data_IF_071975140301
#
_entry.id   IF_071975140301
#
_cell.length_a   1.000
_cell.length_b   1.000
_cell.length_c   1.000
_cell.angle_alpha   90.00
_cell.angle_beta   90.00
_cell.angle_gamma   90.00
#
_symmetry.space_group_name_H-M   'P 1'
#
loop_
_entity.id
_entity.type
_entity.pdbx_description
1 polymer ?
#
# COMPACT_ATOMS: atom_id res chain seq x y z
N UNK A 1 10.17 12.77 -1.90
CA UNK A 1 10.07 11.95 -2.77
C UNK A 1 10.91 10.86 -2.16
N UNK A 2 10.22 10.24 -0.81
CA UNK A 2 10.31 9.47 -0.49
C UNK A 2 9.52 8.36 -0.88
N UNK A 3 9.70 7.49 -1.39
CA UNK A 3 9.08 6.78 -1.58
C UNK A 3 9.37 4.92 -0.94
N UNK A 4 10.61 4.81 -0.94
CA UNK A 4 10.94 3.83 -0.31
C UNK A 4 10.29 3.21 1.58
N UNK A 5 10.73 4.36 2.06
CA UNK A 5 9.98 4.52 3.87
C UNK A 5 8.36 4.19 3.54
N UNK A 6 7.43 4.49 2.24
CA UNK A 6 6.45 4.46 2.26
C UNK A 6 6.49 2.64 2.05
N UNK A 7 7.20 1.90 1.06
CA UNK A 7 7.09 0.75 0.72
C UNK A 7 7.54 -0.31 2.04
N UNK A 8 8.16 0.21 2.59
CA UNK A 8 9.01 -0.56 4.22
C UNK A 8 7.59 -0.91 4.67
N UNK A 9 6.83 0.79 4.75
CA UNK A 9 5.78 0.16 6.48
C UNK A 9 4.95 -0.44 5.73
N UNK A 10 4.45 0.14 4.25
CA UNK A 10 3.28 -1.03 3.14
C UNK A 10 4.06 -2.52 3.70
N UNK A 11 5.27 -2.90 3.34
CA UNK A 11 5.37 -4.40 3.18
C UNK A 11 5.17 -5.18 4.56
N UNK A 12 5.16 -4.65 5.76
CA UNK A 12 5.44 -4.89 7.36
C UNK A 12 3.62 -5.16 7.38
N UNK A 13 3.12 -3.71 7.33
CA UNK A 13 1.29 -4.06 7.25
C UNK A 13 1.22 -5.10 6.63
N UNK A 14 1.38 -5.54 5.11
CA UNK A 14 0.83 -6.89 4.57
C UNK A 14 1.72 -8.09 5.28
N UNK A 15 2.95 -7.99 5.88
CA UNK A 15 2.63 -9.38 6.49
C UNK A 15 2.41 -9.69 7.46
N UNK A 16 1.85 -8.53 8.32
CA UNK A 16 0.76 -8.68 9.52
C UNK A 16 -0.51 -9.15 9.47
N UNK A 17 -1.20 -8.54 8.05
CA UNK A 17 -2.40 -8.48 7.73
C UNK A 17 -2.24 -10.02 7.29
N UNK A 18 -1.32 -10.89 7.03
CA UNK A 18 -1.00 -11.76 5.65
C UNK A 18 -0.55 -13.03 6.69
N UNK A 19 -0.11 -12.33 7.94
CA UNK A 19 0.15 -13.39 9.56
C UNK A 19 -0.76 -13.63 9.77
N UNK A 20 -2.19 -12.75 9.86
CA UNK A 20 -3.13 -13.15 10.45
C UNK A 20 -3.84 -14.60 9.70
N UNK A 21 -3.57 -14.57 8.28
CA UNK A 21 -4.43 -15.55 7.93
C UNK A 21 -3.24 -17.37 7.88
N UNK A 22 -4.54 -18.08 8.35
CA UNK A 22 -3.83 -19.19 8.44
C UNK A 22 -2.79 -19.91 7.59
N UNK A 23 -1.89 -20.36 8.22
CA UNK A 23 -0.89 -20.79 6.83
C UNK A 23 -1.22 -21.95 5.96
N UNK A 24 -1.97 -22.34 6.07
CA UNK A 24 -3.17 -23.38 4.91
C UNK A 24 -4.17 -22.85 4.01
N UNK A 25 -3.78 -21.60 4.19
CA UNK A 25 -4.92 -20.59 3.57
C UNK A 25 -3.72 -19.59 2.37
N UNK A 26 -2.22 -19.64 3.12
CA UNK A 26 -1.57 -18.61 2.04
C UNK A 26 -1.28 -19.54 0.70
N UNK A 27 -1.61 -18.18 -0.67
CA UNK A 27 -1.21 -18.88 -1.50
C UNK A 27 1.44 -18.62 -1.69
N UNK A 28 1.25 -19.88 -1.04
CA UNK A 28 3.24 -20.19 -0.84
C UNK A 28 3.33 -21.00 -2.20
N UNK A 29 4.55 -21.39 -2.50
CA UNK A 29 4.95 -22.07 -3.67
C UNK A 29 4.62 -23.74 -3.46
N UNK A 30 4.84 -23.77 -2.21
CA UNK A 30 4.02 -25.56 -1.78
C UNK A 30 2.49 -25.65 -1.85
N UNK A 31 1.57 -24.31 -2.00
CA UNK A 31 0.47 -24.51 -1.96
C UNK A 31 0.11 -25.14 -3.67
N UNK A 32 0.67 -24.13 -4.53
CA UNK A 32 0.85 -24.22 -6.05
C UNK A 32 1.29 -25.88 -6.44
N UNK A 33 2.61 -26.14 -5.86
CA UNK A 33 2.92 -27.58 -5.85
C UNK A 33 1.76 -28.32 -5.35
N UNK A 34 1.19 -28.30 -4.38
CA UNK A 34 -0.25 -29.58 -3.71
C UNK A 34 -1.18 -29.25 -5.23
N UNK A 35 -1.72 -28.53 -5.45
CA UNK A 35 -2.65 -28.15 -5.94
C UNK A 35 -2.86 -28.81 -7.76
N UNK A 36 -0.98 -28.46 -7.72
CA UNK A 36 -0.69 -29.19 -8.94
C UNK A 36 -0.77 -30.40 -9.24
N UNK A 37 0.14 -31.27 -8.38
CA UNK A 37 0.16 -32.46 -7.76
C UNK A 37 -1.54 -33.53 -7.78
N UNK A 38 -2.18 -32.86 -7.50
CA UNK A 38 -3.66 -33.01 -7.25
C UNK A 38 -4.17 -32.98 -8.72
N UNK A 39 -4.06 -32.25 -9.86
CA UNK A 39 -4.25 -32.14 -11.07
C UNK A 39 -3.83 -33.16 -11.60
N UNK A 40 -2.46 -33.73 -11.72
CA UNK A 40 -1.97 -34.63 -12.30
C UNK A 40 -2.79 -36.11 -11.48
N UNK A 41 -2.84 -36.33 -10.62
CA UNK A 41 -3.63 -37.38 -9.92
C UNK A 41 -5.04 -37.57 -10.35
N UNK A 42 -5.15 -36.97 -10.56
CA UNK A 42 -7.13 -36.79 -11.32
C UNK A 42 -6.43 -37.20 -12.72
N UNK A 43 -5.83 -36.47 -13.34
CA UNK A 43 -5.44 -37.20 -14.67
C UNK A 43 -5.33 -38.66 -14.79
N UNK A 44 -4.27 -38.76 -14.25
CA UNK A 44 -4.05 -40.51 -14.13
C UNK A 44 -5.19 -41.23 -13.51
N UNK A 45 -5.87 -41.10 -12.62
CA UNK A 45 -6.96 -41.66 -12.28
C UNK A 45 -8.05 -41.94 -13.32
N UNK A 46 -8.31 -40.25 -13.83
CA UNK A 46 -9.28 -40.77 -15.12
C UNK A 46 -8.92 -41.46 -16.26
N UNK A 47 -7.51 -41.38 -16.65
CA UNK A 47 -6.81 -42.89 -17.62
C UNK A 47 -7.01 -44.15 -17.32
N UNK A 48 -6.59 -44.19 -16.16
CA UNK A 48 -6.67 -45.71 -15.42
C UNK A 48 -8.03 -46.04 -15.32
N UNK A 49 -9.27 -45.32 -15.04
CA UNK A 49 -10.74 -45.93 -15.30
C UNK A 49 -10.77 -46.04 -16.64
N UNK A 50 -10.51 -45.28 -17.83
CA UNK A 50 -10.82 -45.23 -19.31
C UNK A 50 -10.33 -46.22 -19.89
N UNK A 51 -9.32 -47.06 -19.22
CA UNK A 51 -8.69 -48.02 -19.20
C UNK A 51 -9.20 -49.03 -18.54
N UNK A 52 -9.99 -49.50 -17.78
CA UNK A 52 -10.47 -50.36 -17.11
C UNK A 52 -12.01 -50.65 -17.82
N UNK A 53 -12.34 -49.89 -18.32
CA UNK A 53 -13.62 -49.50 -19.08
C UNK A 53 -13.50 -50.29 -20.50
N UNK A 54 -12.37 -49.94 -20.89
CA UNK A 54 -11.70 -50.45 -22.35
C UNK A 54 -11.75 -52.43 -22.28
N UNK A 55 -10.75 -52.76 -20.99
CA UNK A 55 -10.43 -53.77 -20.53
C UNK A 55 -11.95 -54.65 -20.81
N UNK A 56 -13.19 -54.23 -20.42
CA UNK A 56 -13.90 -54.95 -19.66
C UNK A 56 -14.86 -55.50 -21.17
N UNK A 57 -14.77 -55.56 -21.99
CA UNK A 57 -15.33 -56.08 -23.03
C UNK A 57 -17.50 -56.10 -23.31
N UNK A 58 -17.96 -55.44 -23.69
CA UNK A 58 -19.22 -55.61 -24.14
C UNK A 58 -19.62 -57.17 -24.44
N UNK A 59 -20.59 -57.96 -23.60
CA UNK A 59 -21.37 -58.39 -24.12
C UNK A 59 -22.93 -58.55 -23.13
N UNK A 60 -23.34 -57.89 -22.36
CA UNK A 60 -24.13 -58.01 -21.39
C UNK A 60 -24.87 -57.07 -21.05
N UNK A 61 -26.29 -56.82 -21.04
CA UNK A 61 -26.88 -55.11 -21.19
C UNK A 61 -26.67 -55.33 -19.15
N UNK A 62 -26.35 -56.02 -18.46
CA UNK A 62 -26.35 -56.13 -17.19
C UNK A 62 -24.70 -55.11 -16.92
N UNK A 63 -24.42 -55.72 -17.73
CA UNK A 63 -22.65 -54.64 -17.66
C UNK A 63 -22.94 -53.06 -18.06
N UNK A 64 -23.70 -52.66 -18.80
CA UNK A 64 -24.19 -51.85 -19.08
C UNK A 64 -24.30 -50.12 -17.67
N UNK A 65 -25.52 -51.50 -16.99
CA UNK A 65 -25.69 -50.01 -16.26
C UNK A 65 -24.57 -50.03 -14.79
N UNK A 66 -23.86 -51.19 -14.86
CA UNK A 66 -23.07 -51.64 -13.52
C UNK A 66 -22.06 -50.89 -14.47
N UNK A 67 -21.51 -50.49 -15.55
CA UNK A 67 -20.60 -49.58 -15.97
C UNK A 67 -20.64 -48.25 -15.90
N UNK A 68 -21.86 -47.48 -16.30
CA UNK A 68 -22.65 -46.62 -15.98
C UNK A 68 -22.55 -46.07 -14.53
N UNK A 69 -22.92 -47.00 -13.42
CA UNK A 69 -22.51 -46.36 -12.10
C UNK A 69 -21.48 -46.29 -11.57
N UNK A 70 -20.75 -47.09 -11.92
CA UNK A 70 -18.96 -47.07 -12.16
C UNK A 70 -18.24 -45.84 -12.55
N UNK A 71 -19.08 -45.41 -13.73
CA UNK A 71 -18.40 -43.91 -14.37
C UNK A 71 -18.84 -43.19 -13.63
N UNK A 72 -20.28 -43.25 -13.47
CA UNK A 72 -20.91 -42.16 -12.41
C UNK A 72 -20.01 -41.56 -11.02
N UNK A 73 -19.65 -43.16 -10.07
CA UNK A 73 -18.77 -42.89 -9.17
C UNK A 73 -17.48 -42.35 -9.35
N UNK A 74 -16.55 -43.00 -10.36
CA UNK A 74 -15.38 -42.18 -10.78
C UNK A 74 -15.63 -40.86 -11.33
N UNK A 75 -16.49 -40.59 -12.43
CA UNK A 75 -16.44 -39.35 -12.18
C UNK A 75 -16.61 -38.41 -11.16
N UNK A 76 -17.31 -38.66 -10.38
CA UNK A 76 -17.77 -37.74 -8.75
C UNK A 76 -16.55 -37.96 -7.70
N UNK A 77 -16.17 -39.02 -7.79
CA UNK A 77 -14.66 -39.01 -7.10
C UNK A 77 -13.62 -37.93 -7.60
N UNK A 78 -13.62 -37.93 -8.97
CA UNK A 78 -12.29 -37.35 -9.42
C UNK A 78 -12.75 -35.85 -9.64
N UNK A 79 -14.39 -35.22 -10.38
CA UNK A 79 -14.66 -34.04 -9.99
C UNK A 79 -15.11 -33.37 -8.52
N UNK A 80 -15.62 -33.86 -7.73
CA UNK A 80 -15.66 -33.49 -6.55
C UNK A 80 -14.30 -32.77 -5.82
N UNK A 81 -13.12 -33.59 -5.91
CA UNK A 81 -12.07 -32.92 -5.15
C UNK A 81 -11.59 -31.92 -6.00
N UNK A 82 -11.17 -32.08 -7.25
CA UNK A 82 -11.11 -30.76 -8.14
C UNK A 82 -11.97 -29.02 -7.59
N UNK A 83 -13.12 -29.71 -7.66
CA UNK A 83 -13.78 -28.56 -7.43
C UNK A 83 -13.87 -27.50 -5.65
N UNK A 84 -13.57 -29.09 -5.34
CA UNK A 84 -13.23 -28.05 -3.80
C UNK A 84 -11.86 -27.76 -3.58
N UNK A 85 -10.49 -28.49 -4.68
CA UNK A 85 -9.11 -27.68 -4.89
C UNK A 85 -9.30 -26.58 -4.87
N UNK A 86 -10.74 -25.98 -6.55
CA UNK A 86 -10.73 -24.85 -6.61
C UNK A 86 -11.49 -23.50 -6.20
N UNK A 87 -12.70 -24.64 -5.17
CA UNK A 87 -12.91 -23.69 -4.52
C UNK A 87 -12.17 -22.75 -3.13
N UNK A 88 -11.50 -23.38 -3.11
CA UNK A 88 -10.16 -23.63 -1.60
C UNK A 88 -9.14 -22.78 -2.56
N UNK A 89 -8.96 -22.77 -3.95
CA UNK A 89 -8.32 -22.00 -4.39
C UNK A 89 -8.88 -20.31 -4.54
N UNK A 90 -9.96 -19.92 -4.63
CA UNK A 90 -10.64 -19.18 -4.87
C UNK A 90 -10.69 -18.26 -3.63
N UNK A 91 -11.11 -19.39 -2.28
CA UNK A 91 -10.79 -18.34 -1.32
C UNK A 91 -9.59 -18.00 -0.77
N UNK A 92 -8.61 -18.33 -0.89
CA UNK A 92 -7.47 -18.52 -0.26
C UNK A 92 -7.04 -17.06 -1.24
N UNK A 93 -7.12 -16.99 -2.45
CA UNK A 93 -7.41 -15.57 -3.39
C UNK A 93 -7.79 -14.30 -2.71
N UNK A 94 -9.30 -14.73 -2.53
CA UNK A 94 -10.45 -13.92 -1.95
C UNK A 94 -9.70 -12.86 -0.77
N UNK A 95 -9.18 -13.80 -0.15
CA UNK A 95 -8.32 -13.59 1.50
C UNK A 95 -7.18 -12.59 0.93
N UNK A 96 -6.22 -13.05 0.35
CA UNK A 96 -5.25 -11.99 -0.33
C UNK A 96 -5.36 -11.24 -0.61
N UNK A 97 -6.24 -11.30 -1.63
CA UNK A 97 -6.66 -9.79 -2.30
C UNK A 97 -7.89 -8.84 -1.23
N UNK A 98 -8.18 -9.28 -0.23
CA UNK A 98 -8.90 -8.20 1.27
C UNK A 98 -8.02 -7.92 2.07
N UNK A 99 -6.81 -8.94 2.35
CA UNK A 99 -5.16 -8.12 3.07
C UNK A 99 -4.71 -7.65 2.48
N UNK A 100 -4.42 -7.43 1.18
CA UNK A 100 -4.00 -6.28 0.28
C UNK A 100 -4.00 -5.05 0.16
N UNK A 101 -5.91 -5.09 -0.12
CA UNK A 101 -7.14 -3.73 -0.22
C UNK A 101 -6.41 -3.24 1.30
N UNK A 102 -6.94 -3.60 2.39
CA UNK A 102 -6.47 -3.01 3.42
C UNK A 102 -5.05 -2.19 3.95
N UNK A 103 -4.29 -3.30 3.38
CA UNK A 103 -2.46 -2.52 3.12
C UNK A 103 -2.55 -1.49 2.43
N UNK A 104 -2.77 -1.83 1.54
CA UNK A 104 -3.24 -0.53 0.56
C UNK A 104 -4.12 0.74 1.45
N UNK A 105 -5.22 0.49 1.64
CA UNK A 105 -5.90 2.27 2.23
C UNK A 105 -5.24 2.23 3.76
N UNK A 106 -4.17 1.54 4.10
CA UNK A 106 -3.62 2.07 5.35
C UNK A 106 -2.18 3.18 4.95
N UNK A 107 -1.83 2.74 3.72
CA UNK A 107 -0.45 2.97 3.17
C UNK A 107 -0.40 4.78 2.91
N UNK A 108 -2.06 4.78 2.21
CA UNK A 108 -2.46 5.99 2.16
C UNK A 108 -2.87 7.03 2.86
N UNK A 109 -3.34 6.04 3.70
CA UNK A 109 -3.67 7.34 5.08
C UNK A 109 -2.44 7.56 5.88
N UNK A 110 -1.19 6.68 5.74
CA UNK A 110 -0.29 6.60 6.83
C UNK A 110 0.55 8.15 5.55
N UNK A 111 0.57 7.82 4.33
CA UNK A 111 0.96 9.26 3.44
C UNK A 111 0.43 10.59 3.83
N UNK A 112 -0.79 10.29 3.94
CA UNK A 112 -1.65 11.53 3.86
C UNK A 112 -1.37 12.06 5.85
N UNK A 113 -1.04 10.98 6.41
CA UNK A 113 -0.62 12.00 7.78
C UNK A 113 0.81 12.47 8.05
N UNK A 114 1.41 11.80 7.40
CA UNK A 114 2.76 12.46 6.75
C UNK A 114 3.22 13.16 6.29
N UNK A 115 2.50 13.66 5.16
CA UNK A 115 2.24 15.06 4.26
C UNK A 115 1.67 16.04 5.49
N UNK A 116 0.74 15.87 6.15
CA UNK A 116 0.60 16.59 7.48
C UNK A 116 1.32 17.28 8.44
N UNK A 117 2.13 15.96 9.50
CA UNK A 117 3.73 16.34 9.81
C UNK A 117 4.14 17.09 9.11
N UNK A 118 4.70 17.15 7.87
CA UNK A 118 5.51 17.98 7.53
C UNK A 118 5.21 19.49 7.21
N UNK A 119 3.86 19.53 6.56
CA UNK A 119 3.21 21.14 6.46
C UNK A 119 3.46 21.34 7.60
N UNK A 120 2.97 20.95 9.15
CA UNK A 120 3.17 21.35 10.27
C UNK A 120 4.27 22.00 10.95
N UNK A 121 5.45 20.76 11.05
CA UNK A 121 6.60 21.17 11.47
C UNK A 121 7.03 22.39 10.51
N UNK A 122 6.72 22.15 9.11
CA UNK A 122 7.40 23.65 8.34
C UNK A 122 6.97 25.07 8.94
N UNK A 123 5.53 24.83 9.40
CA UNK A 123 4.51 26.16 9.84
C UNK A 123 5.52 26.48 11.08
N UNK A 124 6.00 25.33 11.66
CA UNK A 124 6.63 26.00 13.21
C UNK A 124 7.43 26.23 12.71
N UNK A 125 8.53 25.54 11.91
CA UNK A 125 10.06 26.75 11.87
C UNK A 125 9.95 28.32 10.88
N UNK A 126 8.63 28.10 10.01
CA UNK A 126 8.55 29.50 9.51
C UNK A 126 8.28 30.75 10.73
N UNK A 127 7.30 29.89 11.82
CA UNK A 127 7.28 30.87 12.91
C UNK A 127 8.34 31.10 13.97
N UNK A 128 9.09 30.23 13.57
CA UNK A 128 10.90 30.61 14.71
C UNK A 128 11.41 31.38 14.08
N UNK A 129 11.52 31.12 12.71
CA UNK A 129 12.49 31.89 11.56
C UNK A 129 11.51 33.06 10.99
N UNK A 130 10.73 33.41 11.05
CA UNK A 130 10.48 35.01 11.27
C UNK A 130 10.47 35.39 12.62
N UNK A 131 11.82 36.32 12.82
CA UNK A 131 12.03 37.05 13.40
C UNK A 131 10.88 38.10 13.33
N UNK A 132 10.38 39.19 14.14
CA UNK A 132 9.85 39.97 14.39
C UNK A 132 10.02 41.10 12.96
N UNK A 133 9.43 40.91 11.93
CA UNK A 133 9.74 42.23 10.49
C UNK A 133 10.34 43.71 11.99
N UNK A 134 11.55 43.65 11.98
CA UNK A 134 12.20 44.96 13.09
C UNK A 134 11.15 46.22 11.82
N UNK A 135 10.16 46.59 12.01
CA UNK A 135 9.52 47.84 11.78
C UNK A 135 10.93 48.68 11.01
N UNK A 136 10.96 48.92 10.00
CA UNK A 136 12.43 50.04 9.56
C UNK A 136 11.87 51.10 9.64
N UNK A 137 12.99 51.84 10.58
CA UNK A 137 12.83 52.71 11.29
C UNK A 137 12.86 53.80 10.14
N UNK A 138 11.20 54.71 10.34
CA UNK A 138 11.03 55.37 9.70
C UNK A 138 11.95 56.62 8.67
N UNK A 139 12.34 56.73 8.06
CA UNK A 139 13.75 57.58 6.86
C UNK A 139 13.46 59.02 7.96
N UNK A 140 14.69 59.08 8.58
CA UNK A 140 14.32 60.57 9.39
C UNK A 140 15.14 61.70 7.98
N UNK A 141 14.40 62.91 7.97
CA UNK A 141 14.87 64.07 6.82
C UNK A 141 15.18 65.24 7.95
N UNK A 142 16.35 65.50 7.56
CA UNK A 142 16.78 67.41 7.68
C UNK A 142 15.64 68.43 7.40
N UNK A 143 14.96 68.42 8.67
CA UNK A 143 13.84 69.70 8.70
C UNK A 143 14.44 71.14 7.67
N UNK A 144 15.76 71.52 7.77
CA UNK A 144 16.28 72.44 6.96
C UNK A 144 16.54 72.30 5.74
N UNK A 145 17.00 71.00 5.13
CA UNK A 145 17.51 70.66 3.56
C UNK A 145 16.53 69.78 3.44
N UNK A 146 16.23 68.72 3.90
CA UNK A 146 15.14 67.87 3.41
C UNK A 146 16.17 66.32 2.79
N UNK A 147 17.42 66.73 3.40
CA UNK A 147 18.43 65.81 2.86
C UNK A 147 17.60 63.84 3.95
N UNK A 148 18.29 63.17 3.56
CA UNK A 148 17.95 62.10 3.78
C UNK A 148 18.92 61.63 5.42
N UNK A 149 18.73 61.24 6.92
CA UNK A 149 19.63 61.75 7.95
C UNK A 149 19.86 59.96 7.99
N UNK A 150 21.40 59.39 8.31
CA UNK A 150 21.35 58.37 8.76
C UNK A 150 20.92 58.12 10.36
N UNK A 151 20.69 56.77 10.62
CA UNK A 151 20.25 56.64 12.30
C UNK A 151 21.91 56.86 12.86
N UNK A 152 21.14 57.59 13.85
CA UNK A 152 22.17 58.58 15.34
C UNK A 152 23.32 59.79 14.77
N UNK A 153 22.62 60.39 13.33
CA UNK A 153 23.48 61.51 13.43
C UNK A 153 22.54 62.87 13.91
N UNK A 154 23.62 63.59 14.93
CA UNK A 154 22.99 64.86 15.24
C UNK A 154 23.13 66.05 14.81
N UNK A 155 24.25 65.59 13.19
CA UNK A 155 24.05 66.91 12.67
C UNK A 155 24.10 66.48 10.76
N UNK A 156 23.43 67.04 10.12
CA UNK A 156 23.26 66.85 8.77
C UNK A 156 24.66 67.55 8.19
N UNK A 157 24.69 66.69 7.61
CA UNK A 157 26.43 66.12 6.70
C UNK A 157 26.21 67.64 5.09
N UNK A 158 25.28 68.12 5.38
CA UNK A 158 24.96 68.99 3.60
C UNK A 158 25.33 70.07 4.39
N UNK A 159 24.15 70.54 5.45
CA UNK A 159 24.06 71.96 6.04
C UNK A 159 24.02 72.38 7.19
N UNK A 160 25.21 71.31 7.85
CA UNK A 160 25.83 71.61 9.10
C UNK A 160 24.21 71.95 10.25
N UNK A 161 22.80 71.46 10.12
CA UNK A 161 21.86 71.84 11.38
C UNK A 161 22.16 70.77 11.79
N UNK A 162 22.04 71.28 13.36
CA UNK A 162 21.44 69.97 14.58
C UNK A 162 20.44 69.37 14.15
N UNK A 163 20.35 67.96 14.30
CA UNK A 163 19.23 67.28 13.74
C UNK A 163 18.93 67.10 15.76
N UNK A 164 18.21 67.66 16.25
CA UNK A 164 17.38 67.41 17.92
C UNK A 164 16.30 66.64 18.20
N UNK A 165 17.20 65.36 18.02
CA UNK A 165 16.69 64.20 18.33
C UNK A 165 15.78 64.60 19.51
N UNK A 166 14.32 64.83 19.77
CA UNK A 166 14.10 64.79 21.52
C UNK A 166 13.48 63.18 21.67
N UNK A 167 15.20 63.47 22.50
CA UNK A 167 14.68 62.48 23.75
C UNK A 167 13.70 62.61 24.43
N UNK A 168 12.62 61.83 24.34
CA UNK A 168 11.54 61.35 25.52
C UNK A 168 11.43 60.14 25.40
#
# INVERSE_FOLDING_TARGET
MKTRDNDEVLESYFQAELNKIPSFFRLNKLSMGIAASIGVLVVIFLQCAVFFIKARGENNIFDGITNLMTFAIVFCCAIIPVLITVLWFITCYCLEKKAYRRASEFARKHSQWDEQRVIKEHKEFLKEYKEPEEQEPEPQYCPKCGLLLMRGETRCGSCGAEVTGEEE
#
